data_IF_059858339255
#
_entry.id   IF_059858339255
#
_cell.length_a   1.000
_cell.length_b   1.000
_cell.length_c   1.000
_cell.angle_alpha   90.00
_cell.angle_beta   90.00
_cell.angle_gamma   90.00
#
_symmetry.space_group_name_H-M   'P 1'
#
loop_
_entity.id
_entity.type
_entity.pdbx_description
1 polymer ?
#
# COMPACT_ATOMS: atom_id res chain seq x y z
N UNK A 1 -35.16 10.93 -27.60
CA UNK A 1 -33.85 10.60 -27.64
C UNK A 1 -32.83 11.89 -27.07
N UNK A 2 -32.31 11.47 -25.59
CA UNK A 2 -31.23 12.67 -25.34
C UNK A 2 -30.55 13.52 -26.41
N UNK A 3 -30.58 14.77 -26.51
CA UNK A 3 -29.87 16.05 -27.47
C UNK A 3 -28.40 15.48 -27.06
N UNK A 4 -27.60 15.14 -28.36
CA UNK A 4 -26.03 15.75 -28.25
C UNK A 4 -25.51 16.19 -27.16
N UNK A 5 -24.98 16.64 -26.18
CA UNK A 5 -23.91 17.78 -26.04
C UNK A 5 -23.17 17.93 -26.93
N UNK A 6 -23.31 18.97 -28.00
CA UNK A 6 -22.34 19.50 -28.91
C UNK A 6 -21.17 20.40 -27.78
N UNK A 7 -20.41 19.70 -27.21
CA UNK A 7 -19.13 20.41 -26.64
C UNK A 7 -17.96 20.94 -27.55
N UNK A 8 -18.28 22.46 -28.10
CA UNK A 8 -16.80 22.66 -28.95
C UNK A 8 -15.51 22.56 -27.80
N UNK A 9 -14.66 21.48 -28.01
CA UNK A 9 -13.78 21.32 -27.27
C UNK A 9 -12.85 22.91 -27.64
N UNK A 10 -12.50 23.52 -28.74
CA UNK A 10 -12.06 24.25 -28.65
C UNK A 10 -12.06 25.40 -27.47
N UNK A 11 -13.29 25.98 -26.74
CA UNK A 11 -13.72 26.72 -26.28
C UNK A 11 -13.22 25.95 -24.52
N UNK A 12 -12.71 24.73 -24.56
CA UNK A 12 -12.48 24.60 -23.27
C UNK A 12 -11.11 24.95 -23.12
N UNK A 13 -10.48 25.42 -23.65
CA UNK A 13 -8.52 25.65 -24.04
C UNK A 13 -9.01 27.31 -23.60
N UNK A 14 -8.16 27.48 -22.33
CA UNK A 14 -8.06 29.63 -22.27
C UNK A 14 -6.45 29.75 -22.66
N UNK A 15 -6.06 28.90 -23.80
CA UNK A 15 -4.52 29.32 -24.39
C UNK A 15 -3.15 28.79 -23.33
N UNK A 16 -3.95 27.61 -22.95
CA UNK A 16 -2.32 27.33 -22.18
C UNK A 16 -2.31 26.13 -22.75
N UNK A 17 -3.51 25.30 -23.16
CA UNK A 17 -3.73 24.13 -23.34
C UNK A 17 -4.71 22.95 -22.82
N UNK A 18 -5.81 21.94 -22.82
CA UNK A 18 -7.09 21.71 -23.00
C UNK A 18 -6.83 21.23 -20.82
N UNK A 19 -5.49 20.32 -21.62
CA UNK A 19 -5.03 19.54 -20.16
C UNK A 19 -4.36 20.43 -18.62
N UNK A 20 -3.63 21.79 -19.74
CA UNK A 20 -3.60 22.32 -18.19
C UNK A 20 -5.02 23.23 -18.00
N UNK A 21 -5.79 23.72 -18.81
CA UNK A 21 -6.73 24.21 -18.01
C UNK A 21 -7.78 23.21 -16.89
N UNK A 22 -7.62 22.10 -17.73
CA UNK A 22 -8.56 21.06 -16.56
C UNK A 22 -7.93 21.09 -15.24
N UNK A 23 -6.31 21.08 -15.18
CA UNK A 23 -5.90 20.80 -14.07
C UNK A 23 -6.26 22.37 -12.82
N UNK A 24 -6.06 23.03 -13.73
CA UNK A 24 -6.15 24.98 -13.25
C UNK A 24 -8.04 24.62 -12.55
N UNK A 25 -8.93 24.61 -13.23
CA UNK A 25 -10.31 24.26 -13.05
C UNK A 25 -10.80 23.16 -12.27
N UNK A 26 -9.95 22.50 -11.79
CA UNK A 26 -9.98 21.40 -10.65
C UNK A 26 -10.97 20.56 -11.73
N UNK A 27 -10.65 19.96 -12.65
CA UNK A 27 -11.80 19.29 -13.45
C UNK A 27 -11.92 18.10 -12.31
N UNK A 28 -12.98 17.21 -12.36
CA UNK A 28 -13.16 15.92 -11.85
C UNK A 28 -13.95 14.94 -12.79
N UNK A 29 -13.66 13.75 -12.85
CA UNK A 29 -14.14 12.63 -13.20
C UNK A 29 -15.12 12.21 -12.82
N UNK A 30 -16.92 12.99 -12.86
CA UNK A 30 -17.76 11.43 -12.02
C UNK A 30 -17.89 10.56 -12.71
N UNK A 31 -18.19 9.72 -11.60
CA UNK A 31 -18.74 8.20 -12.46
C UNK A 31 -19.93 7.92 -13.03
N UNK A 32 -21.09 9.01 -13.22
CA UNK A 32 -22.21 9.10 -14.29
C UNK A 32 -21.71 9.89 -15.12
N UNK A 33 -21.02 10.60 -15.57
CA UNK A 33 -20.16 11.25 -16.80
C UNK A 33 -19.30 10.34 -17.38
N UNK A 34 -18.27 8.78 -16.80
CA UNK A 34 -17.90 7.97 -17.35
C UNK A 34 -18.83 7.48 -18.10
N UNK A 35 -19.69 6.89 -17.74
CA UNK A 35 -21.02 6.14 -18.28
C UNK A 35 -21.73 6.68 -18.96
N UNK A 36 -21.49 8.36 -19.23
CA UNK A 36 -21.56 8.94 -20.89
C UNK A 36 -20.43 8.66 -22.02
N UNK A 37 -19.44 8.64 -21.03
CA UNK A 37 -18.54 8.59 -22.32
C UNK A 37 -17.52 7.09 -22.82
N UNK A 38 -18.13 6.41 -21.65
CA UNK A 38 -17.52 4.90 -21.98
C UNK A 38 -18.66 4.20 -22.94
N UNK A 39 -18.32 4.02 -23.95
CA UNK A 39 -19.21 3.47 -25.23
C UNK A 39 -18.96 2.34 -25.39
N UNK A 40 -18.81 1.28 -24.46
CA UNK A 40 -18.60 0.01 -23.89
C UNK A 40 -19.85 -0.24 -23.37
N UNK A 41 -19.80 0.49 -21.88
CA UNK A 41 -20.69 0.68 -20.92
C UNK A 41 -22.17 1.35 -21.48
N UNK A 42 -22.40 2.21 -22.62
CA UNK A 42 -23.27 2.88 -22.93
C UNK A 42 -23.75 1.86 -24.17
N UNK A 43 -23.40 1.11 -24.87
CA UNK A 43 -23.90 0.18 -26.18
C UNK A 43 -24.21 -0.91 -25.03
N UNK A 44 -24.11 -1.25 -24.15
CA UNK A 44 -24.29 -2.19 -23.07
C UNK A 44 -25.40 -2.42 -22.48
N UNK A 45 -25.99 -0.30 -22.23
CA UNK A 45 -27.01 0.41 -21.56
C UNK A 45 -28.51 0.35 -22.36
N UNK A 46 -27.96 0.69 -23.61
CA UNK A 46 -28.38 0.73 -24.73
C UNK A 46 -29.54 -0.51 -25.32
N UNK A 47 -28.38 -1.58 -25.12
CA UNK A 47 -28.78 -2.61 -25.11
C UNK A 47 -29.94 -3.63 -24.80
N UNK A 48 -29.92 -2.58 -23.51
CA UNK A 48 -30.65 -3.43 -22.51
C UNK A 48 -32.07 -2.49 -22.73
N UNK A 49 -32.39 -1.30 -22.91
CA UNK A 49 -33.36 -0.14 -23.21
C UNK A 49 -34.14 -0.34 -24.89
N UNK A 50 -33.28 -0.86 -25.22
CA UNK A 50 -33.81 -1.53 -26.98
C UNK A 50 -34.82 -2.64 -27.26
N UNK A 51 -34.68 -3.48 -26.04
CA UNK A 51 -35.04 -4.64 -25.84
C UNK A 51 -36.51 -4.82 -25.19
N UNK A 52 -37.33 -3.76 -25.03
CA UNK A 52 -38.44 -2.94 -24.21
C UNK A 52 -39.22 -2.31 -24.95
N UNK A 53 -39.02 -1.79 -26.01
CA UNK A 53 -40.31 -1.34 -27.07
C UNK A 53 -40.45 -1.99 -28.65
N UNK A 54 -41.12 -3.29 -28.23
CA UNK A 54 -41.90 -3.47 -29.65
C UNK A 54 -43.39 -4.43 -28.65
N UNK A 55 -44.60 -4.08 -28.92
CA UNK A 55 -45.64 -4.73 -28.45
C UNK A 55 -46.04 -6.19 -29.35
N UNK A 56 -46.42 -6.77 -28.71
CA UNK A 56 -47.63 -7.74 -29.07
C UNK A 56 -47.38 -8.75 -30.63
N UNK A 57 -47.18 -10.25 -30.66
CA UNK A 57 -48.14 -11.49 -31.09
C UNK A 57 -47.35 -12.71 -31.40
N UNK A 58 -47.71 -13.32 -30.55
CA UNK A 58 -47.44 -14.92 -31.28
C UNK A 58 -46.25 -15.55 -31.81
N UNK A 59 -45.80 -16.48 -30.83
CA UNK A 59 -45.50 -18.07 -31.07
C UNK A 59 -43.85 -17.82 -31.54
N UNK A 60 -43.23 -18.13 -31.03
CA UNK A 60 -41.95 -19.69 -31.21
C UNK A 60 -40.57 -19.21 -30.46
N UNK A 61 -39.94 -20.19 -29.19
CA UNK A 61 -38.93 -20.37 -29.11
C UNK A 61 -37.84 -19.43 -28.66
N UNK A 62 -38.69 -19.38 -26.88
CA UNK A 62 -37.42 -19.04 -26.01
C UNK A 62 -36.57 -19.59 -26.31
N UNK A 63 -35.40 -19.20 -26.77
CA UNK A 63 -33.51 -19.62 -26.73
C UNK A 63 -33.66 -19.91 -25.45
N UNK A 64 -33.33 -21.10 -25.03
CA UNK A 64 -32.86 -21.40 -23.24
C UNK A 64 -31.30 -20.98 -23.46
N UNK A 65 -30.86 -20.56 -23.27
CA UNK A 65 -29.45 -20.63 -22.38
C UNK A 65 -29.40 -21.92 -21.75
N UNK A 66 -28.30 -22.37 -22.20
CA UNK A 66 -27.93 -24.13 -21.92
C UNK A 66 -27.93 -24.33 -19.96
N UNK A 67 -29.06 -23.84 -19.35
CA UNK A 67 -28.92 -24.56 -18.25
C UNK A 67 -30.41 -24.42 -17.41
N UNK A 68 -30.53 -25.42 -17.74
CA UNK A 68 -32.18 -26.37 -17.36
C UNK A 68 -32.08 -27.19 -17.19
N UNK A 69 -30.81 -28.36 -17.06
CA UNK A 69 -31.46 -29.71 -16.23
C UNK A 69 -31.05 -29.93 -14.61
N UNK A 70 -32.46 -29.71 -14.10
CA UNK A 70 -32.84 -29.71 -12.78
C UNK A 70 -33.09 -31.01 -12.64
N UNK A 71 -31.49 -32.32 -12.76
CA UNK A 71 -31.38 -32.86 -11.81
C UNK A 71 -31.99 -33.29 -10.51
N UNK A 72 -32.83 -33.08 -10.30
CA UNK A 72 -33.58 -33.65 -8.48
C UNK A 72 -33.17 -34.69 -8.18
N UNK A 73 -31.34 -34.64 -8.19
CA UNK A 73 -30.82 -35.43 -7.09
C UNK A 73 -31.01 -35.32 -5.61
N UNK A 74 -31.78 -36.47 -5.31
CA UNK A 74 -31.87 -36.99 -3.90
C UNK A 74 -30.75 -36.26 -2.84
N UNK A 75 -31.83 -36.02 -1.67
CA UNK A 75 -31.13 -36.03 -0.32
C UNK A 75 -29.93 -35.34 -0.33
N UNK A 76 -29.66 -33.81 0.28
CA UNK A 76 -28.99 -33.04 1.18
C UNK A 76 -29.61 -31.90 1.09
N UNK A 77 -29.89 -31.30 2.55
CA UNK A 77 -30.13 -29.46 2.29
C UNK A 77 -29.11 -28.50 1.67
N UNK A 78 -29.35 -28.06 0.30
CA UNK A 78 -28.25 -27.31 -0.27
C UNK A 78 -28.03 -26.40 0.91
N UNK A 79 -26.92 -26.11 1.41
CA UNK A 79 -26.04 -25.39 2.29
C UNK A 79 -25.02 -24.88 1.40
N UNK A 80 -25.05 -23.48 2.22
CA UNK A 80 -23.78 -22.54 1.20
C UNK A 80 -22.47 -22.90 2.38
N UNK A 81 -21.07 -24.00 1.60
CA UNK A 81 -20.54 -24.40 2.07
C UNK A 81 -19.70 -23.13 2.67
N UNK A 82 -19.62 -22.05 2.38
CA UNK A 82 -19.23 -20.41 3.27
C UNK A 82 -20.11 -20.41 4.76
N UNK A 83 -20.99 -20.35 4.17
CA UNK A 83 -21.80 -19.62 5.91
C UNK A 83 -22.87 -20.67 6.12
N UNK A 84 -22.49 -22.25 5.44
CA UNK A 84 -23.73 -22.80 6.44
C UNK A 84 -25.42 -22.97 6.46
N UNK A 85 -25.46 -21.95 5.72
CA UNK A 85 -26.68 -21.28 5.96
C UNK A 85 -27.72 -21.65 4.34
N UNK A 86 -28.88 -22.17 4.39
CA UNK A 86 -30.29 -22.84 3.46
C UNK A 86 -29.94 -21.80 2.40
N UNK A 87 -30.32 -22.48 1.28
CA UNK A 87 -30.63 -21.67 -0.15
C UNK A 87 -32.05 -21.20 0.33
N UNK A 88 -32.05 -19.58 0.91
CA UNK A 88 -32.45 -18.91 0.33
C UNK A 88 -32.56 -17.79 -1.26
N UNK A 89 -31.32 -18.44 -1.64
CA UNK A 89 -30.87 -17.53 -3.12
C UNK A 89 -30.12 -19.22 -3.76
N UNK A 90 -30.33 -18.94 -5.27
CA UNK A 90 -29.84 -20.35 -5.91
C UNK A 90 -28.39 -19.73 -5.57
N UNK A 91 -27.65 -21.43 -5.23
CA UNK A 91 -26.57 -21.83 -4.88
C UNK A 91 -26.00 -21.93 -6.40
N UNK A 92 -24.49 -21.49 -6.37
CA UNK A 92 -23.39 -22.09 -7.36
C UNK A 92 -22.58 -23.20 -6.84
N UNK A 93 -22.13 -24.14 -7.72
CA UNK A 93 -21.71 -25.30 -7.77
C UNK A 93 -20.17 -25.04 -7.99
N UNK A 94 -18.97 -25.13 -6.90
CA UNK A 94 -18.00 -25.47 -7.45
C UNK A 94 -17.43 -26.45 -9.05
N UNK A 95 -17.32 -25.47 -9.90
CA UNK A 95 -16.90 -26.72 -11.51
C UNK A 95 -15.08 -26.70 -11.56
N UNK A 96 -14.17 -25.80 -11.16
CA UNK A 96 -12.95 -25.57 -11.40
C UNK A 96 -12.09 -25.92 -10.24
N UNK A 97 -10.73 -26.56 -10.28
CA UNK A 97 -9.94 -26.70 -9.71
C UNK A 97 -8.58 -25.37 -9.41
N UNK A 98 -9.24 -25.09 -10.39
CA UNK A 98 -8.42 -22.92 -10.11
C UNK A 98 -9.30 -22.55 -8.96
N UNK A 99 -10.74 -22.59 -9.11
CA UNK A 99 -11.67 -21.70 -7.92
C UNK A 99 -11.04 -22.52 -6.67
N UNK A 100 -10.94 -23.51 -6.45
CA UNK A 100 -10.57 -24.48 -4.86
C UNK A 100 -9.20 -24.01 -4.80
N UNK A 101 -8.09 -23.80 -5.61
CA UNK A 101 -6.84 -22.99 -5.66
C UNK A 101 -6.85 -21.34 -4.94
N UNK A 102 -7.72 -20.97 -5.31
CA UNK A 102 -7.70 -19.48 -4.81
C UNK A 102 -8.78 -19.22 -3.58
N UNK A 103 -9.73 -20.61 -3.45
CA UNK A 103 -10.36 -20.25 -2.33
C UNK A 103 -9.15 -20.45 -0.85
N UNK A 104 -8.32 -21.37 -1.33
CA UNK A 104 -7.48 -22.09 -0.52
C UNK A 104 -5.91 -20.95 -0.20
N UNK A 105 -5.99 -20.41 -0.98
CA UNK A 105 -5.24 -18.86 -0.69
C UNK A 105 -5.46 -17.84 0.21
N UNK A 106 -7.52 -17.92 -0.13
CA UNK A 106 -7.63 -16.93 0.99
C UNK A 106 -8.29 -17.21 1.94
N UNK A 107 -7.82 -18.50 2.27
CA UNK A 107 -8.68 -18.89 3.71
C UNK A 107 -7.04 -18.76 4.38
N UNK A 108 -5.75 -19.52 3.63
CA UNK A 108 -4.52 -19.05 4.29
C UNK A 108 -4.43 -17.69 4.71
N UNK A 109 -4.83 -17.22 3.86
CA UNK A 109 -4.59 -15.61 3.54
C UNK A 109 -5.87 -14.52 4.80
N UNK A 110 -6.41 -15.09 4.88
CA UNK A 110 -7.04 -14.96 6.64
C UNK A 110 -6.97 -15.40 7.73
N UNK A 111 -6.07 -16.54 7.59
CA UNK A 111 -5.88 -17.24 8.49
C UNK A 111 -7.44 -17.97 8.91
N UNK A 112 -8.42 -18.22 8.18
CA UNK A 112 -9.85 -18.63 8.15
C UNK A 112 -9.88 -20.08 9.12
N UNK A 113 -9.48 -20.80 10.03
CA UNK A 113 -9.30 -22.07 10.58
C UNK A 113 -10.68 -22.73 10.48
N UNK A 114 -12.10 -21.94 10.14
CA UNK A 114 -12.66 -23.13 10.36
C UNK A 114 -13.15 -23.32 8.35
N UNK A 115 -12.63 -22.44 7.85
CA UNK A 115 -12.64 -22.81 6.26
C UNK A 115 -11.26 -23.17 5.88
N UNK A 116 -10.38 -23.49 6.56
CA UNK A 116 -9.21 -24.55 6.65
C UNK A 116 -9.93 -25.83 6.59
N UNK A 117 -10.06 -26.15 7.81
CA UNK A 117 -10.72 -27.38 8.09
C UNK A 117 -11.61 -27.51 7.43
N UNK A 118 -12.54 -27.09 6.81
CA UNK A 118 -13.86 -27.84 5.71
C UNK A 118 -13.09 -28.09 4.36
N UNK A 119 -11.93 -27.39 3.97
CA UNK A 119 -11.05 -28.09 3.11
C UNK A 119 -10.59 -28.88 3.32
N UNK A 120 -9.69 -29.02 4.37
CA UNK A 120 -9.03 -30.20 4.91
C UNK A 120 -9.33 -31.64 4.35
N UNK A 121 -10.64 -31.76 4.72
CA UNK A 121 -11.61 -32.99 3.89
C UNK A 121 -11.74 -33.58 2.35
N UNK A 122 -11.30 -32.06 1.74
CA UNK A 122 -11.20 -32.88 0.02
C UNK A 122 -11.07 -30.96 -0.58
N UNK A 123 -10.73 -31.37 -1.93
CA UNK A 123 -10.75 -30.21 -3.16
C UNK A 123 -12.35 -29.79 -2.93
N UNK A 124 -12.91 -28.56 -3.03
CA UNK A 124 -14.24 -28.23 -3.64
C UNK A 124 -15.27 -28.71 -4.51
N UNK A 125 -14.49 -29.25 -5.76
CA UNK A 125 -15.51 -30.68 -6.44
C UNK A 125 -15.47 -31.78 -6.05
N UNK A 126 -14.86 -32.04 -5.57
CA UNK A 126 -14.76 -33.37 -4.48
C UNK A 126 -16.18 -33.66 -3.80
N UNK A 127 -16.55 -32.64 -3.25
CA UNK A 127 -16.94 -32.07 -1.97
C UNK A 127 -18.41 -31.65 -2.82
N UNK A 128 -18.79 -31.43 -3.91
CA UNK A 128 -19.42 -31.33 -4.58
C UNK A 128 -20.34 -29.45 -4.08
N UNK A 129 -18.93 -28.80 -3.61
CA UNK A 129 -19.43 -27.65 -2.45
C UNK A 129 -20.41 -26.92 -3.62
N UNK A 130 -21.42 -26.32 -3.15
CA UNK A 130 -22.51 -25.38 -3.01
C UNK A 130 -22.29 -24.07 -2.22
N UNK A 131 -22.64 -23.43 -3.09
CA UNK A 131 -21.95 -21.81 -2.06
C UNK A 131 -22.90 -20.72 -2.68
N UNK A 132 -23.11 -19.29 -2.16
CA UNK A 132 -23.63 -18.34 -2.77
C UNK A 132 -22.56 -17.02 -3.34
N UNK A 133 -22.85 -17.09 -4.04
CA UNK A 133 -22.41 -16.00 -5.24
C UNK A 133 -21.69 -15.01 -4.27
N UNK A 134 -22.48 -14.37 -3.56
CA UNK A 134 -22.14 -13.13 -2.17
C UNK A 134 -21.37 -13.51 -1.49
N UNK A 135 -21.55 -14.89 -0.90
CA UNK A 135 -20.07 -15.25 0.28
C UNK A 135 -18.93 -15.84 -0.50
N UNK A 136 -19.18 -15.98 -1.89
CA UNK A 136 -17.40 -16.09 -3.10
C UNK A 136 -17.38 -14.67 -3.00
N UNK A 137 -17.74 -13.40 -3.29
CA UNK A 137 -17.58 -12.70 -3.84
C UNK A 137 -16.49 -11.74 -2.32
N UNK A 138 -17.21 -12.03 -1.73
CA UNK A 138 -17.25 -11.83 0.24
C UNK A 138 -16.15 -12.09 0.79
N UNK A 139 -15.54 -13.59 0.42
CA UNK A 139 -14.50 -14.12 0.87
C UNK A 139 -13.40 -13.32 0.08
N UNK A 140 -13.23 -13.54 -1.33
CA UNK A 140 -11.75 -12.47 -1.84
C UNK A 140 -12.06 -10.79 -1.88
N UNK A 141 -13.12 -10.47 -1.80
CA UNK A 141 -12.89 -9.23 -0.42
C UNK A 141 -12.56 -9.13 -0.06
N UNK A 142 -12.66 -9.80 1.18
CA UNK A 142 -12.27 -9.82 2.53
C UNK A 142 -10.80 -10.41 2.45
N UNK A 143 -10.37 -10.91 1.43
CA UNK A 143 -8.82 -11.58 1.63
C UNK A 143 -7.78 -10.37 0.67
N UNK A 144 -8.70 -9.32 -0.52
CA UNK A 144 -7.48 -8.53 -0.86
C UNK A 144 -7.25 -6.78 -0.21
N UNK A 145 -8.40 -6.97 0.90
CA UNK A 145 -8.27 -6.17 1.30
C UNK A 145 -7.26 -6.35 2.88
N UNK A 146 -6.92 -7.69 3.43
CA UNK A 146 -6.10 -7.76 3.94
C UNK A 146 -4.43 -7.35 3.01
N UNK A 147 -4.25 -8.11 1.84
CA UNK A 147 -3.15 -7.75 1.03
C UNK A 147 -2.65 -6.20 1.05
N UNK A 148 -4.25 -5.17 0.51
CA UNK A 148 -3.78 -4.12 0.62
C UNK A 148 -3.04 -3.42 1.87
N UNK A 149 -3.73 -4.03 3.19
CA UNK A 149 -3.17 -3.45 4.45
C UNK A 149 -1.69 -3.72 4.91
N UNK A 150 -1.25 -5.08 4.32
CA UNK A 150 -0.22 -5.74 4.56
C UNK A 150 0.93 -5.00 4.06
N UNK A 151 0.73 -4.54 2.69
CA UNK A 151 1.47 -3.67 1.96
C UNK A 151 1.20 -2.56 2.21
N UNK A 152 0.85 -1.30 3.09
CA UNK A 152 0.82 -0.28 4.02
C UNK A 152 1.46 -0.57 4.97
N UNK A 153 1.31 -1.65 5.63
CA UNK A 153 2.78 -2.02 7.00
C UNK A 153 4.15 -2.36 6.28
N UNK A 154 4.50 -3.14 5.70
CA UNK A 154 5.70 -3.60 4.88
C UNK A 154 6.45 -1.88 5.04
N UNK A 155 5.24 -1.76 4.00
CA UNK A 155 6.37 -0.03 3.56
C UNK A 155 6.67 0.85 4.71
N UNK A 156 5.61 1.07 5.42
CA UNK A 156 6.01 2.13 6.84
C UNK A 156 7.04 1.30 7.67
N UNK A 157 7.09 -0.07 7.80
CA UNK A 157 8.28 -0.73 8.06
C UNK A 157 9.65 -0.57 7.68
N UNK A 158 9.57 -0.86 6.22
CA UNK A 158 10.66 -0.35 5.92
C UNK A 158 11.00 0.84 6.10
N UNK A 159 10.39 2.23 5.81
CA UNK A 159 10.57 3.42 6.28
C UNK A 159 10.90 3.65 7.55
N UNK A 160 10.80 3.35 8.45
CA UNK A 160 10.99 3.19 10.21
C UNK A 160 12.67 2.43 10.22
N UNK A 161 12.54 1.07 9.63
CA UNK A 161 14.32 0.65 9.74
C UNK A 161 15.17 1.62 9.04
N UNK A 162 15.18 2.42 7.86
CA UNK A 162 15.62 3.24 7.14
C UNK A 162 16.43 4.19 8.51
N UNK A 163 15.31 4.75 9.24
CA UNK A 163 15.01 5.73 10.26
C UNK A 163 16.05 5.33 11.34
N UNK A 164 15.65 3.91 12.30
CA UNK A 164 16.42 3.35 12.89
C UNK A 164 18.36 3.21 12.69
N UNK A 165 18.04 2.69 11.61
CA UNK A 165 19.89 2.34 11.32
C UNK A 165 20.23 3.91 11.03
N UNK A 166 19.74 4.40 10.43
CA UNK A 166 20.44 6.17 10.16
C UNK A 166 20.84 6.50 11.84
N UNK A 167 19.69 6.22 12.62
CA UNK A 167 20.00 6.92 13.87
C UNK A 167 21.30 6.69 14.84
N UNK A 168 21.01 5.46 15.41
CA UNK A 168 22.34 4.66 15.71
C UNK A 168 23.77 4.81 14.78
N UNK A 169 23.82 4.76 13.60
CA UNK A 169 24.40 5.46 12.69
C UNK A 169 25.48 6.45 12.88
N UNK A 170 24.28 7.94 13.19
CA UNK A 170 24.81 9.50 13.57
C UNK A 170 24.88 8.73 15.03
N UNK A 171 24.82 8.19 16.08
CA UNK A 171 24.74 7.85 17.55
C UNK A 171 26.21 7.27 17.74
N UNK A 172 26.76 6.07 17.14
CA UNK A 172 27.93 5.86 16.35
C UNK A 172 28.93 6.78 16.58
N UNK A 173 29.13 7.74 15.19
CA UNK A 173 29.74 8.66 15.06
C UNK A 173 29.79 9.77 16.40
N UNK A 174 28.68 10.19 17.14
CA UNK A 174 28.71 10.98 18.03
C UNK A 174 30.10 10.35 19.30
N UNK A 175 29.61 9.12 19.44
CA UNK A 175 30.10 8.61 20.61
C UNK A 175 31.37 8.29 20.45
N UNK A 176 32.05 8.16 19.33
CA UNK A 176 33.10 7.76 18.90
C UNK A 176 33.79 8.93 18.73
N UNK A 177 33.39 10.28 18.50
CA UNK A 177 33.67 12.19 18.56
C UNK A 177 34.19 12.05 20.05
N UNK A 178 33.09 12.04 21.00
CA UNK A 178 33.30 12.30 22.25
C UNK A 178 34.30 11.42 23.34
N UNK A 179 35.04 10.61 22.58
CA UNK A 179 36.01 10.03 23.31
C UNK A 179 37.63 10.40 23.16
N UNK A 180 37.81 10.52 21.63
CA UNK A 180 39.15 10.86 21.13
C UNK A 180 39.54 12.48 20.95
N UNK A 181 40.35 12.68 21.52
CA UNK A 181 41.19 14.29 21.51
C UNK A 181 41.35 14.45 20.14
N UNK A 182 41.37 13.43 18.96
CA UNK A 182 42.05 13.61 17.96
C UNK A 182 40.52 13.27 16.79
N UNK A 183 40.69 14.24 16.08
CA UNK A 183 39.38 13.97 14.59
C UNK A 183 39.58 13.18 13.63
N UNK A 184 38.48 12.26 14.62
CA UNK A 184 38.37 10.95 13.38
C UNK A 184 37.26 11.11 12.19
N UNK A 185 38.56 10.88 11.17
CA UNK A 185 37.87 10.71 9.72
C UNK A 185 36.92 9.58 9.87
N UNK A 186 36.14 9.41 8.63
CA UNK A 186 35.29 8.19 8.03
C UNK A 186 35.57 8.36 7.01
N UNK A 187 35.87 6.97 6.14
CA UNK A 187 35.38 6.66 4.61
C UNK A 187 33.80 6.39 4.55
N UNK A 188 33.13 7.00 3.76
CA UNK A 188 31.86 7.29 3.34
C UNK A 188 31.19 5.56 3.09
N UNK A 189 32.45 4.39 2.28
CA UNK A 189 32.11 3.64 2.41
C UNK A 189 31.66 2.76 3.01
N UNK A 190 32.50 3.14 4.26
CA UNK A 190 32.49 2.14 5.68
C UNK A 190 31.24 2.53 6.50
N UNK A 191 30.50 3.73 6.26
CA UNK A 191 29.35 4.53 6.88
C UNK A 191 28.40 3.86 6.72
N UNK A 192 28.30 3.52 4.41
CA UNK A 192 27.20 2.60 4.10
C UNK A 192 27.27 1.44 3.90
N UNK A 193 28.31 0.90 4.62
CA UNK A 193 28.66 -0.72 5.04
C UNK A 193 27.52 -0.96 6.05
N UNK A 194 27.82 -0.11 7.51
CA UNK A 194 27.43 0.04 8.39
C UNK A 194 26.21 0.41 8.45
N UNK A 195 25.64 1.17 7.90
CA UNK A 195 24.12 1.17 7.65
C UNK A 195 23.66 0.31 6.96
N UNK A 196 23.95 -0.40 5.52
CA UNK A 196 23.14 -1.54 5.14
C UNK A 196 23.28 -2.77 6.32
N UNK A 197 24.38 -2.91 6.40
CA UNK A 197 24.35 -4.05 7.42
C UNK A 197 23.09 -4.17 8.68
N UNK A 198 23.04 -3.05 8.86
CA UNK A 198 21.86 -2.33 9.87
C UNK A 198 20.49 -3.08 9.22
N UNK A 199 20.25 -2.35 8.68
CA UNK A 199 18.95 -2.53 7.67
C UNK A 199 18.85 -3.82 7.63
N UNK A 200 19.80 -4.40 6.91
CA UNK A 200 19.35 -6.45 6.63
C UNK A 200 19.49 -6.92 7.65
N UNK A 201 19.82 -6.42 8.91
CA UNK A 201 19.93 -6.95 10.08
C UNK A 201 18.23 -7.07 10.96
N UNK A 202 17.38 -5.92 11.02
CA UNK A 202 16.36 -4.89 11.71
C UNK A 202 15.17 -6.24 10.31
N UNK A 203 15.51 -5.76 9.10
CA UNK A 203 14.35 -6.81 8.27
C UNK A 203 14.68 -7.96 8.39
N UNK A 204 15.54 -9.01 8.74
CA UNK A 204 15.88 -10.23 9.21
C UNK A 204 14.62 -10.24 10.69
N UNK A 205 14.68 -9.36 11.28
CA UNK A 205 14.43 -9.90 13.28
C UNK A 205 12.54 -9.85 12.80
N UNK A 206 11.86 -9.02 11.59
CA UNK A 206 10.74 -8.80 11.68
C UNK A 206 10.07 -10.88 11.37
N UNK A 207 10.83 -10.99 11.41
CA UNK A 207 10.64 -12.67 11.03
C UNK A 207 10.17 -13.48 12.58
N UNK A 208 10.65 -12.97 13.66
CA UNK A 208 10.11 -13.39 15.17
C UNK A 208 9.77 -12.58 16.15
N UNK A 209 8.28 -13.16 16.05
CA UNK A 209 7.87 -12.25 17.16
C UNK A 209 8.56 -10.61 18.24
N UNK A 210 7.57 -9.97 18.00
CA UNK A 210 8.11 -8.52 19.01
C UNK A 210 7.95 -8.87 20.30
N UNK A 211 8.92 -8.72 20.93
CA UNK A 211 9.43 -8.54 22.59
C UNK A 211 10.94 -8.31 22.25
N UNK A 212 11.55 -7.05 22.02
CA UNK A 212 12.54 -6.55 22.69
C UNK A 212 12.91 -5.05 23.42
N UNK A 213 13.57 -5.14 24.19
CA UNK A 213 13.50 -3.73 25.24
C UNK A 213 14.89 -3.01 24.94
N UNK A 214 14.67 -1.62 24.34
CA UNK A 214 15.14 -0.64 23.91
C UNK A 214 16.51 -0.65 24.46
N UNK A 215 17.23 -1.45 24.86
CA UNK A 215 18.58 -0.96 25.57
C UNK A 215 19.79 -2.58 25.77
N UNK A 216 20.34 -3.09 24.00
CA UNK A 216 21.40 -3.00 23.89
C UNK A 216 22.20 -2.17 22.72
N UNK A 217 23.25 -1.97 22.95
CA UNK A 217 24.38 -1.91 22.06
C UNK A 217 24.97 -2.75 21.33
N UNK A 218 25.42 -2.33 20.11
CA UNK A 218 26.24 -3.05 19.11
C UNK A 218 27.18 -4.27 19.44
N UNK A 219 26.94 -5.29 19.85
CA UNK A 219 28.15 -6.27 20.73
C UNK A 219 27.43 -7.43 20.27
N UNK A 220 25.76 -8.08 20.47
CA UNK A 220 25.15 -8.86 19.85
C UNK A 220 24.53 -9.79 19.21
N UNK A 221 24.99 -9.53 18.06
CA UNK A 221 25.21 -9.81 16.54
C UNK A 221 26.03 -11.22 16.26
N UNK A 222 26.23 -11.95 17.22
CA UNK A 222 27.00 -13.20 17.39
C UNK A 222 26.88 -14.04 16.06
N UNK A 223 26.71 -14.06 15.16
CA UNK A 223 26.73 -14.95 13.79
C UNK A 223 28.20 -14.46 12.59
N UNK A 224 28.70 -15.48 12.91
CA UNK A 224 30.11 -15.30 11.51
C UNK A 224 31.12 -14.60 11.94
N UNK A 225 32.40 -14.49 12.19
CA UNK A 225 33.23 -13.74 12.71
C UNK A 225 33.38 -12.43 11.47
N UNK A 226 33.52 -11.40 11.49
CA UNK A 226 33.46 -10.24 10.43
C UNK A 226 35.28 -9.74 11.08
N UNK A 227 35.93 -10.39 10.03
CA UNK A 227 37.28 -10.28 10.05
C UNK A 227 38.13 -8.85 10.63
N UNK A 228 38.36 -8.45 11.53
CA UNK A 228 39.19 -7.56 12.38
C UNK A 228 40.05 -6.85 11.08
N UNK A 229 39.84 -5.75 10.38
CA UNK A 229 41.08 -5.30 9.56
C UNK A 229 42.17 -5.15 10.12
N UNK A 230 43.01 -5.77 9.41
CA UNK A 230 45.02 -5.48 9.90
C UNK A 230 45.09 -3.72 10.02
N UNK A 231 45.52 -4.41 11.18
CA UNK A 231 45.78 -2.99 11.56
C UNK A 231 47.64 -2.33 10.68
N UNK A 232 47.74 -2.79 10.02
CA UNK A 232 49.12 -2.61 9.04
C UNK A 232 48.46 -1.99 7.79
N UNK A 233 47.96 -0.98 7.75
CA UNK A 233 47.71 -0.04 6.30
C UNK A 233 47.56 1.34 6.75
N UNK A 234 48.09 2.15 7.79
CA UNK A 234 48.22 3.37 8.26
C UNK A 234 49.63 3.60 7.91
N UNK A 235 50.81 3.35 7.03
CA UNK A 235 51.88 3.79 6.68
C UNK A 235 52.34 5.38 6.85
N UNK A 236 51.08 6.39 6.93
CA UNK A 236 51.52 7.24 7.19
C UNK A 236 51.30 8.33 8.88
N UNK A 237 52.78 8.81 8.68
CA UNK A 237 52.49 9.23 10.15
C UNK A 237 51.45 10.48 10.28
N UNK A 238 50.53 10.61 11.81
CA UNK A 238 49.50 11.39 12.06
C UNK A 238 50.28 12.76 11.35
N UNK A 239 49.52 13.37 10.72
CA UNK A 239 49.53 14.75 10.24
C UNK A 239 49.13 16.26 11.44
N UNK A 240 49.87 16.17 11.93
CA UNK A 240 49.38 17.12 13.15
C UNK A 240 49.46 18.30 12.19
N UNK A 241 48.17 19.07 11.98
CA UNK A 241 47.63 19.93 11.67
C UNK A 241 47.49 20.90 13.07
N UNK A 242 48.45 22.15 13.20
CA UNK A 242 48.57 22.76 14.22
C UNK A 242 47.32 23.88 13.73
N UNK A 243 46.03 23.99 14.32
CA UNK A 243 44.90 24.67 13.59
C UNK A 243 45.61 25.98 14.96
N UNK A 244 46.28 27.15 14.24
CA UNK A 244 46.02 28.55 14.85
C UNK A 244 44.26 29.22 14.89
N UNK A 245 43.38 29.04 15.55
CA UNK A 245 41.88 29.77 15.27
C UNK A 245 42.06 31.06 15.10
N UNK A 246 41.37 31.46 14.05
CA UNK A 246 41.45 33.23 13.63
C UNK A 246 40.57 33.67 14.47
N UNK A 247 40.73 35.07 15.14
CA UNK A 247 40.23 35.89 15.71
C UNK A 247 38.65 36.39 14.89
N UNK A 248 37.70 35.71 15.41
CA UNK A 248 36.20 35.61 15.14
C UNK A 248 36.09 37.90 15.25
N UNK A 249 35.56 38.13 14.41
CA UNK A 249 35.79 39.90 14.74
C UNK A 249 34.05 39.62 15.05
N UNK A 250 33.96 40.56 16.37
CA UNK A 250 32.64 40.49 17.31
C UNK A 250 31.79 41.48 16.47
N UNK A 251 30.80 40.74 15.50
CA UNK A 251 29.52 41.35 15.02
C UNK A 251 28.74 42.37 15.98
N UNK A 252 28.86 43.15 16.76
CA UNK A 252 27.59 44.14 17.25
C UNK A 252 26.83 44.41 16.12
N UNK A 253 25.69 43.68 15.96
CA UNK A 253 24.65 44.49 14.77
C UNK A 253 22.80 43.66 15.71
N UNK A 254 22.49 44.91 16.01
CA UNK A 254 20.94 44.38 16.85
C UNK A 254 20.15 43.74 15.40
N UNK A 255 19.66 42.67 15.30
CA UNK A 255 19.38 41.73 14.44
C UNK A 255 17.49 42.27 15.02
N UNK A 256 17.18 43.65 15.03
CA UNK A 256 15.98 43.90 14.63
C UNK A 256 15.16 43.78 13.63
N UNK A 257 14.55 42.30 13.59
CA UNK A 257 13.94 42.16 12.35
C UNK A 257 12.30 42.56 12.80
N UNK A 258 11.91 43.70 11.85
CA UNK A 258 10.76 44.52 11.50
C UNK A 258 10.06 43.85 10.87
N UNK A 259 8.86 43.11 12.04
CA UNK A 259 7.79 42.18 11.37
C UNK A 259 6.47 42.82 10.90
N UNK A 260 6.91 44.01 10.45
CA UNK A 260 5.84 44.98 9.37
C UNK A 260 5.83 44.72 8.47
N UNK A 261 6.78 44.18 7.85
CA UNK A 261 6.90 43.68 6.40
C UNK A 261 6.53 42.51 6.01
N UNK A 262 5.99 41.67 6.94
CA UNK A 262 5.65 40.25 6.48
C UNK A 262 4.01 40.17 5.86
N UNK A 263 4.32 39.11 4.44
CA UNK A 263 2.88 39.35 4.00
C UNK A 263 1.62 39.07 4.67
N UNK A 264 0.29 39.93 4.72
CA UNK A 264 -0.66 39.53 5.47
C UNK A 264 -1.52 38.88 5.54
N UNK A 265 -0.80 37.89 4.01
CA UNK A 265 -1.46 35.96 3.63
C UNK A 265 -1.08 35.09 4.62
N UNK A 266 0.10 35.69 5.25
CA UNK A 266 0.32 35.05 6.14
C UNK A 266 0.26 34.77 7.96
N UNK A 267 -0.41 36.02 8.12
CA UNK A 267 -0.79 36.28 9.76
C UNK A 267 -1.87 35.09 9.62
N UNK A 268 -2.64 33.93 8.98
CA UNK A 268 -3.60 33.71 9.39
C UNK A 268 -3.14 32.25 9.95
N UNK A 269 -2.03 31.84 9.95
CA UNK A 269 -1.20 30.21 9.97
C UNK A 269 -0.54 30.65 10.81
N UNK A 270 -0.39 31.37 11.68
CA UNK A 270 1.03 30.94 12.83
C UNK A 270 -0.65 31.30 14.33
N UNK A 271 -1.99 30.98 14.22
CA UNK A 271 -2.20 31.70 15.44
C UNK A 271 -2.19 30.56 16.77
N UNK A 272 -1.37 29.56 16.32
CA UNK A 272 -1.65 28.14 17.27
C UNK A 272 -0.07 28.73 18.13
N UNK A 273 0.89 29.16 17.74
CA UNK A 273 1.33 29.83 18.56
C UNK A 273 1.66 31.16 19.73
N UNK A 274 -0.09 31.64 19.54
CA UNK A 274 -0.11 32.41 20.72
C UNK A 274 -0.97 32.21 21.81
N UNK A 275 -1.05 30.78 21.45
CA UNK A 275 -2.27 29.60 22.84
C UNK A 275 -0.96 28.81 23.65
N UNK A 276 0.31 29.32 23.33
CA UNK A 276 0.84 28.64 25.04
C UNK A 276 1.18 29.90 25.69
N UNK A 277 0.39 30.37 26.62
CA UNK A 277 1.18 31.01 27.39
C UNK A 277 -0.22 30.49 28.83
#
# INVERSE_FOLDING_TARGET
>A
MPEGINVCIKNLDKGSGIAQSFIDQKACWHKSCNLKLNRTKLNRAEKRTSHESIDDKATTSKKKTRHSFSVQSTSNPSVCFFCNENAQEALHESSTFRQDTRVRECAVKLIDTLLLAKLSAGVLIAQEAKYHSKCFVFLYNRSSRIEMKNVDVESKNESQNYGIAFSELVSYINETRSCDETIRVYKLSDLCNLYMERITCLEDVQGVVQTFDQSEPMLKCQSKRVSLLPESHSNLPPAVLIFSEPDIPLVEGELSIDMSSFPAALKGEFKWLNSCG
#
